data_IF_824597169682
#
_entry.id   IF_824597169682
#
_cell.length_a   1.000
_cell.length_b   1.000
_cell.length_c   1.000
_cell.angle_alpha   90.00
_cell.angle_beta   90.00
_cell.angle_gamma   90.00
#
_symmetry.space_group_name_H-M   'P 1'
#
loop_
_entity.id
_entity.type
_entity.pdbx_description
1 polymer ?
#
# COMPACT_ATOMS: atom_id res chain seq x y z
N UNK A 1 -15.64 1.25 48.59
CA UNK A 1 -14.38 0.71 47.98
C UNK A 1 -14.71 0.46 46.50
N UNK A 2 -13.58 0.89 45.92
CA UNK A 2 -13.69 1.28 44.50
C UNK A 2 -12.39 0.26 44.16
N UNK A 3 -12.34 -1.01 43.84
CA UNK A 3 -11.63 -1.70 43.17
C UNK A 3 -11.03 -1.06 41.23
N UNK A 4 -10.03 -0.61 41.13
CA UNK A 4 -9.22 -0.33 40.31
C UNK A 4 -8.36 -1.64 40.09
N UNK A 5 -9.12 -2.65 38.90
CA UNK A 5 -8.01 -3.50 38.61
C UNK A 5 -8.41 -4.19 37.07
N UNK A 6 -8.16 -4.11 36.27
CA UNK A 6 -6.51 -4.43 35.77
C UNK A 6 -6.61 -3.30 34.38
N UNK A 7 -5.30 -2.88 34.00
CA UNK A 7 -5.05 -2.33 32.66
C UNK A 7 -4.69 -3.38 31.79
N UNK A 8 -6.06 -3.89 31.36
CA UNK A 8 -5.53 -5.05 30.27
C UNK A 8 -5.45 -4.00 28.84
N UNK A 9 -4.14 -4.27 28.72
CA UNK A 9 -4.38 -3.58 27.03
C UNK A 9 -5.18 -4.27 26.46
N UNK A 10 -6.52 -3.58 25.89
CA UNK A 10 -6.95 -4.44 25.39
C UNK A 10 -6.76 -5.34 24.08
N UNK A 11 -7.32 -6.75 24.45
CA UNK A 11 -7.49 -7.47 23.52
C UNK A 11 -7.24 -7.55 21.98
N UNK A 12 -7.62 -6.63 21.70
CA UNK A 12 -6.97 -6.14 19.78
C UNK A 12 -5.72 -5.64 19.79
N UNK A 13 -4.95 -5.23 20.53
CA UNK A 13 -3.75 -4.73 20.52
C UNK A 13 -2.72 -6.41 20.67
N UNK A 14 -3.33 -7.52 20.83
CA UNK A 14 -2.49 -8.67 20.52
C UNK A 14 -3.01 -9.40 19.75
N UNK A 15 -3.26 -9.30 18.68
CA UNK A 15 -4.38 -10.08 17.94
C UNK A 15 -3.04 -9.29 16.59
N UNK A 16 -2.55 -10.58 16.18
CA UNK A 16 -1.58 -10.37 14.76
C UNK A 16 -1.87 -9.28 13.85
N UNK A 17 -3.40 -9.92 13.55
CA UNK A 17 -4.18 -9.39 12.38
C UNK A 17 -4.56 -7.67 12.33
N UNK A 18 -4.81 -7.36 13.18
CA UNK A 18 -5.11 -6.24 13.78
C UNK A 18 -3.75 -5.13 14.02
N UNK A 19 -2.87 -6.15 14.57
CA UNK A 19 -1.65 -5.18 14.56
C UNK A 19 -0.84 -4.49 13.44
N UNK A 20 -1.00 -6.05 12.14
CA UNK A 20 -0.32 -5.77 11.10
C UNK A 20 -1.08 -4.71 10.12
N UNK A 21 -2.43 -4.91 10.26
CA UNK A 21 -3.33 -4.30 9.11
C UNK A 21 -2.80 -2.57 9.61
N UNK A 22 -3.00 -1.83 11.11
CA UNK A 22 -2.61 -0.85 11.51
C UNK A 22 -0.97 -0.61 10.97
N UNK A 23 0.10 -1.39 11.05
CA UNK A 23 1.44 -1.20 10.40
C UNK A 23 1.66 -0.75 9.03
N UNK A 24 0.37 -2.11 7.76
CA UNK A 24 -0.13 -1.77 6.82
C UNK A 24 0.02 -0.44 6.47
N UNK A 25 -1.80 -0.29 6.84
CA UNK A 25 -2.08 1.21 6.54
C UNK A 25 -1.18 2.25 7.27
N UNK A 26 -0.37 2.90 7.56
CA UNK A 26 0.91 3.42 8.67
C UNK A 26 1.64 3.64 7.14
N UNK A 27 1.84 2.34 7.17
CA UNK A 27 3.09 2.65 5.97
C UNK A 27 2.68 2.71 4.16
N UNK A 28 1.64 2.25 4.05
CA UNK A 28 1.15 2.89 2.90
C UNK A 28 0.59 4.36 3.22
N UNK A 29 0.39 5.14 3.66
CA UNK A 29 -0.44 6.29 4.42
C UNK A 29 1.46 7.50 3.95
N UNK A 30 2.38 6.68 4.93
CA UNK A 30 3.80 6.96 4.79
C UNK A 30 4.30 7.23 2.70
N UNK A 31 4.05 5.87 2.47
CA UNK A 31 4.74 5.62 1.23
C UNK A 31 3.28 6.82 0.21
N UNK A 32 2.25 7.06 0.30
CA UNK A 32 1.55 7.91 -0.57
C UNK A 32 1.90 9.01 -0.30
N UNK A 33 2.44 9.64 1.02
CA UNK A 33 2.82 11.47 1.41
C UNK A 33 4.23 11.20 0.40
N UNK A 34 5.49 10.22 1.16
CA UNK A 34 6.29 10.20 0.44
C UNK A 34 6.44 10.83 -0.65
N UNK A 35 5.74 9.83 -1.82
CA UNK A 35 5.04 9.53 -3.25
C UNK A 35 4.93 11.00 -3.74
N UNK A 36 4.47 11.50 -2.75
CA UNK A 36 4.21 12.99 -3.41
C UNK A 36 4.75 14.06 -3.06
N UNK A 37 5.26 14.41 -2.40
CA UNK A 37 6.69 15.29 -1.94
C UNK A 37 7.74 15.06 -2.94
N UNK A 38 7.91 15.86 -4.09
CA UNK A 38 9.29 15.72 -4.44
C UNK A 38 10.25 16.07 -3.43
N UNK A 39 10.32 15.78 -2.35
CA UNK A 39 11.85 16.09 -1.66
C UNK A 39 13.01 15.46 -2.10
N UNK A 40 13.43 16.48 -3.18
CA UNK A 40 14.61 16.44 -3.14
C UNK A 40 15.48 16.59 -1.86
N UNK A 41 15.46 15.80 -0.78
CA UNK A 41 16.36 15.98 0.40
C UNK A 41 17.64 15.47 0.21
N UNK A 42 18.11 16.42 -0.50
CA UNK A 42 19.98 16.74 -0.31
C UNK A 42 20.23 16.95 1.43
N UNK A 43 19.11 17.09 2.21
CA UNK A 43 19.25 17.29 3.61
C UNK A 43 18.74 15.65 3.93
N UNK A 44 19.82 15.10 5.20
CA UNK A 44 19.50 14.15 6.19
C UNK A 44 17.91 14.65 6.69
N UNK A 45 16.75 13.64 6.65
CA UNK A 45 15.91 13.50 7.64
C UNK A 45 16.30 13.87 8.62
N UNK A 46 15.40 15.34 9.49
CA UNK A 46 15.96 15.72 10.79
C UNK A 46 15.39 14.74 11.94
N UNK A 47 16.52 13.86 12.61
CA UNK A 47 16.37 12.89 13.69
C UNK A 47 16.29 11.63 13.04
N UNK A 48 15.85 11.08 12.10
CA UNK A 48 16.05 9.38 10.93
C UNK A 48 17.39 9.53 9.74
N UNK A 49 17.94 10.77 9.09
CA UNK A 49 18.50 10.48 8.07
C UNK A 49 19.98 10.48 8.54
N UNK A 50 20.34 10.62 9.76
CA UNK A 50 21.57 10.51 10.32
C UNK A 50 21.83 9.41 10.33
N UNK A 51 21.42 8.30 10.10
CA UNK A 51 21.76 7.16 10.74
C UNK A 51 21.20 6.22 9.99
N UNK A 52 20.84 6.27 8.61
CA UNK A 52 20.35 5.48 7.73
C UNK A 52 20.16 6.26 6.71
N UNK A 53 20.75 6.37 5.52
CA UNK A 53 20.39 7.52 4.35
C UNK A 53 19.63 6.17 3.76
N UNK A 54 18.44 6.28 3.81
CA UNK A 54 17.38 5.86 2.81
C UNK A 54 17.78 7.10 1.84
N UNK A 55 18.25 6.33 0.85
CA UNK A 55 17.85 6.51 -0.89
C UNK A 55 16.52 5.95 -1.04
N UNK A 56 15.50 6.25 -0.85
CA UNK A 56 14.21 5.36 -1.28
C UNK A 56 13.70 6.04 -1.90
N UNK A 57 14.28 5.73 -3.39
CA UNK A 57 13.70 6.13 -4.75
C UNK A 57 12.04 5.86 -4.49
N UNK A 58 11.61 7.21 -4.45
CA UNK A 58 10.25 7.39 -4.42
C UNK A 58 9.25 6.33 -5.35
N UNK A 59 10.40 6.43 -7.03
CA UNK A 59 9.25 5.52 -8.12
C UNK A 59 9.09 4.13 -7.31
N UNK A 60 10.32 3.15 -6.82
CA UNK A 60 9.72 1.93 -6.18
C UNK A 60 8.74 2.59 -5.45
N UNK A 61 8.70 2.90 -4.59
CA UNK A 61 7.37 2.61 -3.35
C UNK A 61 6.02 3.24 -4.17
N UNK A 62 6.16 3.59 -5.55
CA UNK A 62 4.58 4.15 -6.21
C UNK A 62 4.59 2.63 -7.27
N UNK A 63 5.61 2.19 -7.61
CA UNK A 63 5.91 0.66 -8.61
C UNK A 63 5.67 -0.57 -7.73
N UNK A 64 6.39 -0.56 -6.77
CA UNK A 64 6.68 -1.78 -6.01
C UNK A 64 5.30 -1.77 -4.80
N UNK A 65 4.93 -1.06 -4.15
CA UNK A 65 4.35 -0.55 -3.06
C UNK A 65 2.50 -1.41 -3.03
N UNK A 66 1.64 -1.32 -4.44
CA UNK A 66 0.78 -1.92 -4.30
C UNK A 66 1.13 -3.59 -4.38
N UNK A 67 2.03 -4.20 -4.98
CA UNK A 67 2.64 -5.03 -4.85
C UNK A 67 2.59 -5.87 -3.61
N UNK A 68 4.05 -5.01 -2.91
CA UNK A 68 3.77 -5.25 -1.18
C UNK A 68 2.49 -5.86 -0.43
N UNK A 69 1.81 -4.52 -0.79
CA UNK A 69 -0.05 -4.27 -0.61
C UNK A 69 -0.53 -5.44 -0.55
N UNK A 70 -0.21 -5.85 -1.83
CA UNK A 70 -1.21 -7.12 -2.56
C UNK A 70 -0.49 -8.54 -1.32
N UNK A 71 0.77 -8.72 -1.49
CA UNK A 71 1.67 -9.40 -0.49
C UNK A 71 0.80 -9.37 0.85
N UNK A 72 0.76 -9.08 1.27
CA UNK A 72 0.81 -8.49 2.81
C UNK A 72 -0.79 -8.65 2.89
N UNK A 73 -1.74 -8.55 2.13
CA UNK A 73 -3.76 -8.86 2.67
C UNK A 73 -3.42 -10.44 1.70
N UNK A 74 -2.84 -11.29 0.79
CA UNK A 74 -2.56 -12.54 0.67
C UNK A 74 -2.42 -13.07 2.00
N UNK A 75 -1.01 -12.43 2.85
CA UNK A 75 -0.78 -13.49 3.88
C UNK A 75 -1.77 -13.02 5.28
N UNK A 76 -2.38 -12.13 5.21
CA UNK A 76 -3.60 -11.99 6.04
C UNK A 76 -4.90 -12.82 5.56
N UNK A 77 -4.92 -13.09 4.94
CA UNK A 77 -6.04 -14.43 4.04
C UNK A 77 -5.52 -15.84 4.48
N UNK A 78 -4.12 -15.49 4.06
CA UNK A 78 -3.28 -17.23 4.88
C UNK A 78 -3.18 -17.42 6.85
N UNK A 79 -3.27 -15.96 7.47
CA UNK A 79 -3.24 -15.80 8.74
C UNK A 79 -4.68 -16.59 8.96
N UNK A 80 -5.94 -16.13 8.37
CA UNK A 80 -7.00 -16.64 8.60
C UNK A 80 -7.51 -17.77 8.26
N UNK A 81 -6.74 -18.46 7.59
CA UNK A 81 -7.34 -19.78 7.33
C UNK A 81 -7.13 -20.93 8.17
N UNK A 82 -5.60 -20.62 8.84
CA UNK A 82 -5.43 -21.55 9.55
C UNK A 82 -6.66 -21.80 11.49
N UNK A 83 -7.03 -20.24 11.59
CA UNK A 83 -7.67 -20.06 12.79
C UNK A 83 -8.72 -20.63 12.63
N UNK A 84 -9.26 -21.55 13.71
CA UNK A 84 -10.61 -21.80 13.99
C UNK A 84 -11.64 -21.15 14.04
N UNK A 85 -12.98 -21.57 13.18
CA UNK A 85 -14.30 -20.83 13.07
C UNK A 85 -14.43 -20.45 14.12
N UNK A 86 -14.28 -20.83 15.40
CA UNK A 86 -14.22 -20.96 16.80
C UNK A 86 -13.58 -19.80 18.09
N UNK A 87 -12.79 -19.13 16.68
CA UNK A 87 -12.10 -17.89 17.97
C UNK A 87 -12.59 -16.68 18.57
N UNK A 88 -13.59 -17.00 19.47
CA UNK A 88 -13.76 -16.42 20.27
C UNK A 88 -15.66 -15.71 20.02
N UNK A 89 -15.81 -15.21 21.06
CA UNK A 89 -16.96 -14.18 20.83
C UNK A 89 -16.39 -12.97 20.43
N UNK A 90 -16.21 -12.19 19.20
CA UNK A 90 -15.46 -11.17 19.18
C UNK A 90 -16.65 -10.07 18.76
N UNK A 91 -16.30 -8.86 19.38
CA UNK A 91 -17.46 -7.50 19.44
C UNK A 91 -17.64 -7.63 18.12
N UNK A 92 -19.06 -6.84 17.97
CA UNK A 92 -19.17 -6.22 16.96
C UNK A 92 -18.21 -5.08 16.18
N UNK A 93 -17.74 -4.40 17.16
CA UNK A 93 -17.09 -2.84 17.48
C UNK A 93 -15.89 -3.68 16.87
N UNK A 94 -15.16 -4.48 17.23
CA UNK A 94 -13.84 -5.12 16.74
C UNK A 94 -13.90 -5.86 15.36
N UNK A 95 -15.06 -6.01 14.40
CA UNK A 95 -15.71 -6.41 13.22
C UNK A 95 -15.61 -5.42 12.48
N UNK A 96 -15.86 -4.34 13.08
CA UNK A 96 -16.42 -2.95 12.41
C UNK A 96 -15.05 -2.04 11.90
N UNK A 97 -13.51 -2.08 13.39
CA UNK A 97 -12.71 -1.90 13.41
C UNK A 97 -12.16 -2.52 12.00
N UNK A 98 -11.70 -3.56 12.00
CA UNK A 98 -11.18 -4.32 11.69
C UNK A 98 -11.70 -4.34 10.00
N UNK A 99 -12.99 -3.64 9.66
CA UNK A 99 -13.58 -3.81 8.39
C UNK A 99 -12.97 -2.53 7.80
N UNK A 100 -13.07 -1.32 8.46
CA UNK A 100 -12.85 -0.10 8.34
C UNK A 100 -11.19 -0.31 8.08
N UNK A 101 -10.33 -0.53 8.58
CA UNK A 101 -8.81 -1.08 8.49
C UNK A 101 -8.53 -1.51 7.05
N UNK A 102 -8.87 -2.46 6.43
CA UNK A 102 -8.87 -3.10 5.86
C UNK A 102 -9.48 -2.37 4.07
N UNK A 103 -10.82 -1.54 4.24
CA UNK A 103 -10.92 -0.79 3.79
C UNK A 103 -10.35 0.45 3.35
N UNK A 104 -9.84 1.27 4.72
CA UNK A 104 -8.58 1.90 4.21
C UNK A 104 -7.32 1.40 3.67
N UNK A 105 -7.28 0.53 3.93
CA UNK A 105 -5.83 -0.39 3.69
C UNK A 105 -5.95 -0.86 2.13
N UNK A 106 -6.93 -1.04 1.42
CA UNK A 106 -7.60 -1.45 0.43
C UNK A 106 -7.31 0.12 -0.44
N UNK A 107 -8.59 1.00 0.05
CA UNK A 107 -7.88 2.44 -0.56
C UNK A 107 -7.12 3.18 -0.93
N UNK A 108 -5.62 2.92 0.36
CA UNK A 108 -4.99 3.33 -0.17
C UNK A 108 -3.70 2.79 -1.24
N UNK A 109 -4.17 1.38 -1.31
CA UNK A 109 -3.84 0.60 -2.26
C UNK A 109 -3.99 1.28 -3.67
N UNK A 110 -5.14 1.39 -3.83
CA UNK A 110 -5.68 2.05 -5.45
C UNK A 110 -4.91 3.35 -5.03
N UNK A 111 -5.07 4.26 -4.10
CA UNK A 111 -4.62 5.77 -4.40
C UNK A 111 -3.50 6.00 -4.90
N UNK A 112 -2.36 4.37 -4.19
CA UNK A 112 -0.60 4.58 -4.72
C UNK A 112 -0.74 3.96 -5.94
N UNK A 113 -1.20 3.24 -6.59
CA UNK A 113 -1.66 2.62 -7.57
C UNK A 113 -1.79 3.70 -8.64
N UNK A 114 -2.98 4.52 -8.24
CA UNK A 114 -3.37 6.01 -9.04
C UNK A 114 -2.30 6.96 -9.22
N UNK A 115 -1.36 7.18 -8.38
CA UNK A 115 0.18 7.79 -8.70
C UNK A 115 0.35 7.50 -9.49
N UNK A 116 1.22 6.00 -10.10
CA UNK A 116 1.57 5.67 -11.17
C UNK A 116 1.21 6.59 -12.34
N UNK A 117 0.07 6.64 -12.80
CA UNK A 117 -0.56 7.00 -13.98
C UNK A 117 -0.45 9.09 -13.76
N UNK A 118 -0.61 9.22 -12.70
CA UNK A 118 -0.66 10.80 -12.48
C UNK A 118 0.79 11.68 -12.46
N UNK A 119 1.92 10.73 -11.98
CA UNK A 119 3.23 11.37 -11.74
C UNK A 119 4.46 10.74 -12.44
N UNK A 120 4.51 9.53 -12.89
CA UNK A 120 5.16 8.50 -13.56
C UNK A 120 5.09 8.63 -15.44
N UNK A 121 6.02 9.05 -15.82
CA UNK A 121 5.70 8.69 -17.62
C UNK A 121 7.52 8.55 -17.67
N UNK A 122 7.51 8.25 -18.77
CA UNK A 122 8.84 8.48 -19.92
C UNK A 122 9.14 10.20 -19.38
N UNK A 123 10.48 10.56 -19.72
CA UNK A 123 10.53 12.29 -19.93
C UNK A 123 10.01 13.13 -21.19
N UNK A 124 10.15 12.42 -22.05
CA UNK A 124 9.36 13.46 -23.16
C UNK A 124 8.27 13.61 -23.03
N UNK A 125 7.63 12.59 -22.14
CA UNK A 125 5.92 12.56 -21.80
C UNK A 125 5.61 13.02 -20.68
N UNK A 126 6.51 13.24 -19.94
CA UNK A 126 5.91 14.08 -18.22
C UNK A 126 5.38 16.03 -18.90
N UNK A 127 5.27 16.40 -19.95
CA UNK A 127 4.49 17.47 -19.93
C UNK A 127 3.16 17.51 -20.61
N UNK A 128 2.81 16.17 -20.45
CA UNK A 128 1.80 15.49 -21.32
C UNK A 128 0.55 15.35 -19.76
N UNK A 129 -0.76 15.57 -20.10
CA UNK A 129 -1.33 15.37 -18.91
C UNK A 129 -2.11 13.78 -18.75
N UNK A 130 -1.79 13.49 -17.34
CA UNK A 130 -2.41 12.24 -17.01
C UNK A 130 -1.78 10.88 -18.23
N UNK A 131 -1.23 9.70 -17.74
CA UNK A 131 -0.74 9.20 -18.49
C UNK A 131 -1.62 8.06 -18.38
N UNK A 132 -2.47 7.92 -18.76
CA UNK A 132 -3.57 6.99 -18.66
C UNK A 132 -3.97 6.20 -19.88
N UNK A 133 -3.30 6.85 -21.13
CA UNK A 133 -3.00 6.08 -22.43
C UNK A 133 -2.27 5.33 -22.20
N UNK A 134 -1.40 4.94 -21.20
CA UNK A 134 -0.12 3.73 -21.20
C UNK A 134 -1.24 2.02 -20.76
N UNK A 135 -2.75 2.63 -20.76
CA UNK A 135 -3.14 1.21 -20.61
C UNK A 135 -3.39 0.70 -21.66
N UNK A 136 -2.97 1.59 -23.08
CA UNK A 136 -3.82 1.16 -24.20
C UNK A 136 -2.67 1.57 -25.30
N UNK A 137 -1.57 1.93 -25.03
CA UNK A 137 -0.27 2.12 -25.62
C UNK A 137 1.22 1.86 -25.22
N UNK A 138 1.98 1.14 -26.33
CA UNK A 138 3.23 1.07 -25.94
C UNK A 138 4.15 2.46 -26.62
N UNK A 139 5.03 3.24 -25.53
CA UNK A 139 5.75 3.95 -26.73
C UNK A 139 6.97 2.93 -27.06
N UNK A 140 8.17 2.83 -28.34
CA UNK A 140 8.99 2.25 -28.28
C UNK A 140 9.83 2.39 -27.39
N UNK A 141 10.17 1.20 -26.84
CA UNK A 141 11.64 0.79 -26.27
C UNK A 141 12.00 0.94 -25.33
N UNK A 142 12.98 0.53 -24.64
CA UNK A 142 13.53 0.45 -23.28
C UNK A 142 13.02 2.01 -22.73
N UNK A 143 12.09 2.32 -21.99
CA UNK A 143 12.41 4.03 -21.20
C UNK A 143 12.23 3.83 -19.83
N UNK A 144 12.98 4.73 -19.78
CA UNK A 144 12.88 4.88 -18.03
C UNK A 144 11.83 5.57 -17.45
N UNK A 145 11.16 5.21 -16.43
CA UNK A 145 10.10 5.39 -15.73
C UNK A 145 10.73 6.77 -14.69
N UNK A 146 9.97 8.24 -14.97
CA UNK A 146 11.12 9.36 -14.18
C UNK A 146 9.26 9.74 -13.60
N UNK A 147 10.01 10.63 -12.61
CA UNK A 147 8.99 11.17 -11.55
C UNK A 147 8.49 12.50 -12.08
N UNK A 148 7.40 12.77 -12.89
CA UNK A 148 7.16 14.09 -13.55
C UNK A 148 7.00 15.19 -12.50
N UNK A 149 7.58 15.34 -11.74
CA UNK A 149 7.43 16.74 -10.66
C UNK A 149 8.81 17.45 -10.97
N UNK A 150 8.57 18.82 -10.85
CA UNK A 150 9.60 19.75 -10.63
C UNK A 150 10.83 19.22 -9.18
N UNK A 151 11.88 19.29 -9.61
CA UNK A 151 13.01 19.10 -8.61
C UNK A 151 13.03 17.72 -8.16
N UNK A 152 13.39 16.68 -9.44
CA UNK A 152 13.54 15.46 -8.85
C UNK A 152 14.59 14.71 -9.85
N UNK A 153 15.40 15.45 -10.30
CA UNK A 153 16.06 15.00 -11.36
C UNK A 153 16.80 14.21 -10.75
N UNK A 154 17.41 14.66 -9.47
CA UNK A 154 18.38 13.53 -8.92
C UNK A 154 17.78 12.28 -8.35
N UNK A 155 16.87 11.86 -8.18
CA UNK A 155 15.75 10.98 -8.19
C UNK A 155 15.49 9.82 -9.36
N UNK A 156 15.28 11.13 -10.52
CA UNK A 156 15.15 10.04 -11.68
C UNK A 156 16.85 9.30 -12.53
N UNK A 157 17.61 9.70 -12.06
CA UNK A 157 18.82 9.08 -12.24
C UNK A 157 18.80 7.88 -12.42
N UNK A 158 18.12 7.15 -11.10
CA UNK A 158 18.49 5.49 -10.59
C UNK A 158 16.70 5.20 -10.54
N UNK A 159 16.23 5.44 -11.43
CA UNK A 159 14.75 5.03 -11.55
C UNK A 159 14.97 3.73 -12.31
N UNK A 160 13.69 2.89 -12.32
CA UNK A 160 13.54 1.85 -12.78
C UNK A 160 12.80 2.07 -14.19
N UNK A 161 13.40 0.81 -14.93
CA UNK A 161 12.96 1.12 -16.31
C UNK A 161 11.24 0.75 -16.15
N UNK A 162 10.46 1.10 -17.55
CA UNK A 162 9.13 0.29 -17.49
C UNK A 162 9.56 -1.61 -17.64
N UNK A 163 8.33 -2.46 -17.49
CA UNK A 163 8.17 -3.56 -17.94
C UNK A 163 7.73 -3.77 -19.41
N UNK A 164 8.44 -4.03 -20.28
CA UNK A 164 8.17 -4.48 -21.54
C UNK A 164 7.44 -5.59 -21.80
N UNK A 165 6.00 -5.68 -22.33
CA UNK A 165 5.56 -4.50 -22.88
C UNK A 165 4.56 -3.71 -21.38
N UNK A 166 5.30 -2.36 -21.91
CA UNK A 166 4.55 -1.17 -20.35
C UNK A 166 3.13 -1.18 -20.01
N UNK A 167 2.39 -1.51 -21.17
CA UNK A 167 0.56 -2.14 -20.74
C UNK A 167 0.98 -2.54 -20.24
N UNK A 168 1.33 -3.95 -19.57
CA UNK A 168 1.62 -5.05 -18.88
C UNK A 168 1.94 -4.51 -17.60
N UNK A 169 2.48 -3.71 -17.28
CA UNK A 169 2.74 -2.87 -16.11
C UNK A 169 1.59 -2.29 -15.63
N UNK A 170 1.07 -0.89 -16.46
CA UNK A 170 -0.04 -0.43 -16.38
C UNK A 170 -1.14 -1.01 -16.25
N UNK A 171 -1.46 -2.13 -16.29
CA UNK A 171 -2.69 -3.20 -16.16
C UNK A 171 -2.35 -4.07 -14.94
N UNK A 172 -0.94 -4.34 -14.98
CA UNK A 172 -0.74 -4.50 -13.55
C UNK A 172 -1.70 -3.25 -11.86
N UNK A 173 -0.96 -1.83 -12.36
CA UNK A 173 -1.46 -1.31 -11.67
C UNK A 173 -3.20 -0.74 -11.01
N UNK A 174 -3.77 -1.54 -12.35
CA UNK A 174 -5.14 -1.69 -12.32
C UNK A 174 -5.58 -2.83 -11.79
N UNK A 175 -5.09 -4.02 -11.64
CA UNK A 175 -5.11 -5.46 -11.34
C UNK A 175 -4.44 -5.45 -9.64
N UNK A 176 -3.63 -4.71 -9.83
CA UNK A 176 -3.28 -5.31 -7.80
C UNK A 176 -4.14 -4.38 -6.66
N UNK A 177 -4.66 -3.32 -6.66
CA UNK A 177 -5.78 -3.00 -5.64
C UNK A 177 -7.13 -3.83 -6.01
N UNK A 178 -7.69 -4.41 -7.22
CA UNK A 178 -8.17 -4.90 -6.93
C UNK A 178 -7.81 -6.81 -6.45
N UNK A 179 -7.17 -7.10 -6.41
CA UNK A 179 -6.60 -8.64 -5.82
C UNK A 179 -6.03 -8.10 -4.65
N UNK A 180 -5.54 -7.16 -3.98
CA UNK A 180 -6.30 -6.41 -2.83
C UNK A 180 -6.83 -6.74 -1.88
N UNK A 181 -8.12 -6.16 -2.36
CA UNK A 181 -9.12 -5.67 -1.64
C UNK A 181 -10.08 -7.43 -1.80
N UNK A 182 -9.71 -8.19 -2.60
CA UNK A 182 -10.37 -9.44 -2.52
C UNK A 182 -9.29 -9.66 -1.36
N UNK A 183 -8.48 -10.10 -1.55
CA UNK A 183 -7.51 -10.56 -0.09
C UNK A 183 -8.01 -10.46 1.11
N UNK A 184 -8.14 -9.45 1.08
CA UNK A 184 -8.98 -8.53 2.59
C UNK A 184 -10.24 -8.91 2.61
N UNK A 185 -11.35 -9.21 1.48
CA UNK A 185 -12.49 -9.09 1.83
C UNK A 185 -12.61 -10.63 2.49
N UNK A 186 -11.77 -11.64 1.66
CA UNK A 186 -11.87 -12.71 2.24
C UNK A 186 -11.36 -13.13 3.57
N UNK A 187 -10.01 -12.49 3.86
CA UNK A 187 -9.40 -12.55 5.39
C UNK A 187 -10.80 -11.87 6.02
N UNK A 188 -11.31 -11.02 5.88
CA UNK A 188 -12.17 -10.14 7.00
C UNK A 188 -13.59 -11.36 6.93
N UNK A 189 -14.18 -12.03 6.03
CA UNK A 189 -15.04 -13.12 5.90
C UNK A 189 -14.73 -14.28 6.83
N UNK A 190 -13.49 -14.80 6.66
CA UNK A 190 -12.76 -15.82 7.38
C UNK A 190 -12.74 -15.33 9.07
N UNK A 191 -12.56 -14.24 9.38
CA UNK A 191 -12.31 -13.75 10.93
C UNK A 191 -13.44 -13.22 11.40
N UNK A 192 -14.59 -13.44 10.70
CA UNK A 192 -16.04 -12.99 11.10
C UNK A 192 -16.95 -14.43 11.69
N UNK A 193 -17.47 -14.37 13.04
CA UNK A 193 -17.97 -15.50 13.32
C UNK A 193 -18.78 -16.25 12.88
N UNK A 194 -18.73 -17.50 13.02
CA UNK A 194 -19.82 -18.37 11.91
C UNK A 194 -21.53 -18.10 11.88
N UNK A 195 -21.67 -17.75 12.81
CA UNK A 195 -23.10 -16.70 13.12
C UNK A 195 -23.17 -15.74 12.38
N UNK A 196 -22.60 -14.83 11.51
CA UNK A 196 -22.65 -13.50 11.03
C UNK A 196 -21.97 -13.75 9.77
N UNK A 197 -21.79 -15.04 8.99
CA UNK A 197 -21.73 -15.59 7.52
C UNK A 197 -22.76 -15.81 6.71
N UNK A 198 -23.83 -15.21 7.09
CA UNK A 198 -24.92 -15.26 5.64
C UNK A 198 -24.98 -14.22 4.94
#
# INVERSE_FOLDING_TARGET
MTLISDNQAPERTKDPVFRLAGMGVALLLISLFASRAPTTFNGKLPFIGQFIPLDLNVVYLIVLGPIAATLLAAYFWHLTTGRSPESGNRSPYDLRSLGFLFGLFGALTLLLSVQYFLILAPEPLCPTRSHFDFLWTNPPGPTRIFHCMGGTEELNKNSPYYLEPMIVQSWGHIFWPILTSYFLYRAWQRWRPSSERR
#
